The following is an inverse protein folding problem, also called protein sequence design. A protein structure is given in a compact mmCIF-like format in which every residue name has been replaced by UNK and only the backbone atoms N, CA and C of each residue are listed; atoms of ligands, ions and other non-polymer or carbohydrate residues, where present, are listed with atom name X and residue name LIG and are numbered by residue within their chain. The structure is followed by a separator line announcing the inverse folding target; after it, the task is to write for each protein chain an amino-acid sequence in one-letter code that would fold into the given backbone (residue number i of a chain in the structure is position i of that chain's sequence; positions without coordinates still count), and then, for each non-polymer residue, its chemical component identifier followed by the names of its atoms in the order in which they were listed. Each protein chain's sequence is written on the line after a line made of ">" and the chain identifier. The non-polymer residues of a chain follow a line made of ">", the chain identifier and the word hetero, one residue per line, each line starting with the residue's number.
data_IF_614415678923
#
_entry.id   IF_614415678923
#
_cell.length_a   1.000
_cell.length_b   1.000
_cell.length_c   1.000
_cell.angle_alpha   90.00
_cell.angle_beta   90.00
_cell.angle_gamma   90.00
#
_symmetry.space_group_name_H-M   'P 1'
#
loop_
_entity.id
_entity.type
_entity.pdbx_description
1 polymer ?
#
# COMPACT_ATOMS: atom_id res chain seq x y z
N UNK A 1 5.35 1.76 -6.79
CA UNK A 1 4.93 0.71 -6.42
C UNK A 1 3.23 0.07 -7.49
N UNK A 2 3.34 -0.96 -8.02
CA UNK A 2 2.22 -1.55 -8.80
C UNK A 2 1.68 -2.59 -8.52
N UNK A 3 0.38 -2.92 -7.85
CA UNK A 3 -0.10 -3.64 -6.97
C UNK A 3 -1.85 -4.34 -8.51
N UNK A 4 -1.64 -5.25 -8.68
CA UNK A 4 -2.40 -5.68 -9.50
C UNK A 4 -3.76 -6.39 -8.41
N UNK A 5 -4.85 -5.93 -8.72
CA UNK A 5 -6.38 -6.38 -7.60
C UNK A 5 -6.84 -7.21 -8.93
N UNK A 6 -7.66 -8.50 -8.41
CA UNK A 6 -8.55 -8.74 -8.92
C UNK A 6 -8.05 -9.57 -10.23
N UNK A 7 -7.89 -10.47 -10.12
CA UNK A 7 -8.26 -11.52 -11.44
C UNK A 7 -9.61 -12.46 -11.30
N UNK A 8 -9.86 -12.09 -12.97
CA UNK A 8 -11.11 -12.83 -13.12
C UNK A 8 -10.96 -13.70 -14.28
N UNK A 9 -10.31 -15.46 -15.14
CA UNK A 9 -11.23 -15.43 -16.20
C UNK A 9 -12.64 -15.82 -16.04
N UNK A 10 -13.08 -15.07 -17.29
CA UNK A 10 -14.26 -15.21 -17.78
C UNK A 10 -15.00 -16.45 -18.59
N UNK A 11 -13.91 -16.86 -19.14
CA UNK A 11 -13.28 -17.91 -20.04
C UNK A 11 -12.16 -18.73 -20.20
N UNK A 12 -11.42 -19.70 -21.08
CA UNK A 12 -10.20 -20.17 -21.25
C UNK A 12 -9.66 -18.96 -21.84
N UNK A 13 -10.04 -17.91 -22.64
CA UNK A 13 -9.47 -17.32 -23.54
C UNK A 13 -9.55 -15.56 -23.06
N UNK A 14 -10.44 -15.42 -21.78
CA UNK A 14 -10.46 -14.08 -21.52
C UNK A 14 -10.28 -13.59 -20.11
N UNK A 15 -9.81 -12.55 -19.86
CA UNK A 15 -9.25 -12.30 -18.26
C UNK A 15 -9.44 -10.73 -18.37
N UNK A 16 -10.22 -10.66 -16.81
CA UNK A 16 -10.65 -9.37 -16.41
C UNK A 16 -9.96 -8.96 -15.15
N UNK A 17 -8.88 -8.15 -14.54
CA UNK A 17 -8.48 -7.73 -13.78
C UNK A 17 -7.92 -6.01 -14.06
N UNK A 18 -7.61 -5.87 -12.64
CA UNK A 18 -7.18 -4.11 -12.58
C UNK A 18 -6.13 -3.83 -11.54
N UNK A 19 -5.30 -3.06 -12.34
CA UNK A 19 -3.65 -2.51 -11.92
C UNK A 19 -3.81 -1.66 -11.55
N UNK A 20 -3.33 -1.64 -10.14
CA UNK A 20 -3.30 0.40 -9.34
C UNK A 20 -1.61 0.54 -9.37
N UNK A 21 -1.45 1.73 -10.01
CA UNK A 21 -0.12 2.45 -9.97
C UNK A 21 0.16 3.66 -9.34
N UNK A 22 1.02 2.85 -7.54
CA UNK A 22 1.31 4.55 -7.47
C UNK A 22 2.50 5.36 -7.47
N UNK A 23 2.55 6.41 -7.97
CA UNK A 23 3.87 7.41 -8.76
C UNK A 23 4.62 7.94 -7.74
N UNK A 24 4.60 7.32 -6.39
CA UNK A 24 5.80 7.57 -5.24
C UNK A 24 6.11 9.08 -4.85
N UNK A 25 4.82 9.75 -4.79
CA UNK A 25 4.84 11.09 -4.30
C UNK A 25 4.96 12.37 -4.86
N UNK A 26 5.22 12.10 -6.37
CA UNK A 26 5.20 13.10 -7.51
C UNK A 26 3.27 13.05 -7.68
N UNK A 27 2.70 14.32 -7.37
CA UNK A 27 1.15 14.40 -7.66
C UNK A 27 1.08 14.82 -8.97
N UNK A 28 0.45 14.01 -10.00
CA UNK A 28 0.17 14.60 -11.15
C UNK A 28 -0.73 14.94 -11.17
N UNK A 29 -1.33 15.76 -11.67
CA UNK A 29 -3.34 15.88 -12.52
C UNK A 29 -3.34 15.10 -13.31
N UNK A 30 -2.72 14.97 -14.33
CA UNK A 30 -2.79 14.91 -15.55
C UNK A 30 -1.70 14.15 -16.63
N UNK A 31 -1.30 13.29 -17.26
CA UNK A 31 -0.13 13.36 -18.36
C UNK A 31 -0.86 11.78 -19.02
N UNK A 32 0.40 11.29 -19.45
CA UNK A 32 0.00 9.93 -20.45
C UNK A 32 1.01 8.68 -19.28
N UNK A 33 0.21 7.53 -19.18
CA UNK A 33 0.88 6.37 -18.96
C UNK A 33 1.35 5.56 -19.67
N UNK A 34 2.83 5.39 -19.87
CA UNK A 34 3.23 4.16 -20.64
C UNK A 34 3.29 2.99 -20.03
N UNK A 35 2.60 1.54 -20.35
CA UNK A 35 2.32 0.75 -20.07
C UNK A 35 2.70 -0.86 -20.85
N UNK A 36 4.16 -1.45 -20.49
CA UNK A 36 5.06 -1.94 -21.81
C UNK A 36 4.65 -3.68 -20.56
N UNK A 37 3.96 -4.21 -21.59
CA UNK A 37 3.69 -5.89 -21.13
C UNK A 37 5.00 -6.71 -21.91
N UNK A 38 5.81 -7.30 -21.43
CA UNK A 38 6.83 -7.95 -22.14
C UNK A 38 6.46 -9.57 -21.78
N UNK A 39 5.41 -10.11 -20.88
CA UNK A 39 5.46 -11.40 -21.38
C UNK A 39 3.94 -11.34 -20.77
N UNK A 40 3.40 -13.11 -20.32
CA UNK A 40 2.02 -13.26 -19.82
C UNK A 40 2.23 -14.80 -19.66
N UNK A 41 2.38 -15.03 -17.72
CA UNK A 41 2.31 -16.41 -17.76
C UNK A 41 1.64 -16.97 -16.93
N UNK A 42 1.40 -18.41 -17.17
CA UNK A 42 -0.08 -18.64 -16.62
C UNK A 42 0.78 -20.15 -15.93
N UNK A 43 -0.22 -20.51 -15.13
CA UNK A 43 -0.12 -21.95 -14.24
C UNK A 43 -1.27 -23.12 -15.27
N UNK A 44 -0.23 -24.24 -15.05
CA UNK A 44 -1.73 -25.46 -15.14
C UNK A 44 -1.65 -26.40 -13.84
N UNK A 45 -2.51 -27.14 -14.25
CA UNK A 45 -3.09 -27.83 -12.89
C UNK A 45 -1.97 -29.52 -12.19
N UNK A 46 -0.87 -29.16 -13.48
CA UNK A 46 0.19 -29.99 -13.01
C UNK A 46 1.43 -30.14 -12.37
N UNK A 47 1.80 -28.01 -12.02
CA UNK A 47 2.60 -27.58 -11.72
C UNK A 47 3.33 -27.95 -10.23
N UNK A 48 3.77 -28.93 -10.43
CA UNK A 48 4.87 -29.32 -8.79
C UNK A 48 4.81 -27.96 -8.03
N UNK A 49 4.68 -27.77 -7.51
CA UNK A 49 5.18 -26.43 -6.24
C UNK A 49 6.76 -26.61 -5.96
N UNK A 50 7.45 -27.48 -6.32
CA UNK A 50 8.73 -28.08 -5.98
C UNK A 50 10.02 -27.84 -7.69
N UNK A 51 8.55 -28.02 -8.54
CA UNK A 51 9.33 -27.87 -9.84
C UNK A 51 9.23 -26.53 -10.36
N UNK A 52 10.74 -26.02 -10.44
CA UNK A 52 11.48 -24.64 -11.15
C UNK A 52 10.68 -23.98 -12.56
N UNK A 53 10.41 -25.13 -13.37
CA UNK A 53 10.21 -25.26 -14.89
C UNK A 53 8.98 -24.32 -14.94
N UNK A 54 9.29 -22.96 -14.18
CA UNK A 54 8.21 -21.72 -15.21
C UNK A 54 8.46 -21.50 -16.31
N UNK A 55 9.50 -21.77 -17.01
CA UNK A 55 9.84 -21.34 -18.47
C UNK A 55 8.89 -22.42 -19.50
N UNK A 56 7.88 -23.00 -19.09
CA UNK A 56 7.02 -23.61 -20.33
C UNK A 56 5.72 -22.88 -20.29
N UNK A 57 5.45 -22.48 -20.09
CA UNK A 57 4.35 -21.52 -19.26
C UNK A 57 4.30 -20.18 -19.77
N UNK A 58 5.10 -19.62 -20.43
CA UNK A 58 5.15 -18.17 -21.04
C UNK A 58 5.15 -17.65 -22.09
N UNK A 59 4.36 -16.91 -22.57
CA UNK A 59 3.92 -16.05 -23.90
C UNK A 59 5.16 -15.26 -23.61
N UNK A 60 6.07 -15.16 -24.52
CA UNK A 60 6.57 -13.66 -24.33
C UNK A 60 6.15 -12.58 -25.72
N UNK A 61 6.21 -11.50 -25.52
CA UNK A 61 5.77 -10.59 -26.75
C UNK A 61 6.36 -9.21 -26.56
N UNK A 62 5.80 -8.02 -26.71
CA UNK A 62 5.76 -7.02 -26.59
C UNK A 62 4.82 -5.96 -27.12
N UNK A 63 3.97 -5.66 -25.94
CA UNK A 63 3.06 -4.94 -25.92
C UNK A 63 2.77 -3.54 -24.85
N UNK A 64 2.69 -2.64 -25.93
CA UNK A 64 2.96 -1.08 -25.15
C UNK A 64 1.43 -0.49 -25.33
N UNK A 65 1.37 0.31 -24.50
CA UNK A 65 0.29 0.84 -23.95
C UNK A 65 0.34 1.99 -23.50
N UNK A 66 -0.42 2.96 -24.43
CA UNK A 66 -0.28 4.66 -24.05
C UNK A 66 -1.73 5.05 -23.21
N UNK A 67 -1.75 5.29 -22.28
CA UNK A 67 -3.08 5.77 -21.51
C UNK A 67 -2.98 7.16 -20.95
N UNK A 68 -3.68 8.30 -21.77
CA UNK A 68 -3.61 9.49 -21.29
C UNK A 68 -4.82 9.48 -20.10
N UNK A 69 -3.95 10.35 -18.82
CA UNK A 69 -4.88 10.16 -17.92
C UNK A 69 -5.51 11.80 -17.34
N UNK A 70 -6.29 11.66 -16.55
CA UNK A 70 -6.44 13.05 -15.80
C UNK A 70 -6.74 12.87 -14.48
N UNK A 71 -6.49 13.59 -13.15
CA UNK A 71 -7.16 13.23 -12.02
C UNK A 71 -8.38 14.31 -11.53
N UNK A 72 -9.23 12.74 -11.70
CA UNK A 72 -10.49 12.68 -10.89
C UNK A 72 -10.89 13.74 -9.93
N UNK A 73 -10.42 15.06 -9.96
CA UNK A 73 -10.88 16.41 -9.05
C UNK A 73 -11.84 16.50 -8.44
N UNK A 74 -13.66 16.28 -9.46
CA UNK A 74 -14.52 16.26 -9.09
C UNK A 74 -15.07 15.00 -7.77
N UNK A 75 -15.09 13.70 -8.13
CA UNK A 75 -14.96 12.71 -7.27
C UNK A 75 -13.97 12.07 -6.52
N UNK A 76 -12.61 12.58 -6.54
CA UNK A 76 -11.97 12.78 -5.62
C UNK A 76 -11.29 13.76 -4.71
N UNK A 77 -11.63 13.53 -3.17
CA UNK A 77 -10.99 14.50 -2.17
C UNK A 77 -10.48 13.91 -1.13
N UNK A 78 -9.61 15.10 -0.48
CA UNK A 78 -9.28 14.49 0.88
C UNK A 78 -9.85 15.19 2.35
N UNK A 79 -9.86 14.66 3.32
CA UNK A 79 -10.26 15.42 4.49
C UNK A 79 -9.38 15.45 4.99
N UNK A 80 -8.63 16.70 5.42
CA UNK A 80 -7.90 16.81 6.76
C UNK A 80 -8.01 16.33 8.28
N UNK A 81 -7.94 15.67 9.16
CA UNK A 81 -7.80 15.15 9.94
C UNK A 81 -7.17 15.44 10.77
N UNK A 82 -5.76 15.14 10.98
CA UNK A 82 -4.49 15.91 11.95
C UNK A 82 -4.91 15.57 13.15
N UNK A 83 -5.22 14.81 13.83
CA UNK A 83 -5.28 14.23 15.10
C UNK A 83 -4.25 13.19 15.43
N UNK A 84 -3.23 13.32 16.43
CA UNK A 84 -2.57 12.88 16.93
C UNK A 84 -2.94 12.44 18.37
N UNK A 85 -1.98 11.47 19.13
CA UNK A 85 -1.44 11.75 20.47
C UNK A 85 -0.18 12.13 20.99
N UNK A 86 -0.01 12.34 22.49
CA UNK A 86 1.28 12.95 22.69
C UNK A 86 2.61 11.98 21.95
N UNK A 87 2.45 10.64 21.73
CA UNK A 87 3.62 10.12 21.71
C UNK A 87 4.39 10.25 19.73
N UNK A 88 3.02 11.21 19.11
CA UNK A 88 2.88 11.51 17.69
C UNK A 88 2.35 10.69 16.60
N UNK A 89 1.62 9.39 17.02
CA UNK A 89 0.79 8.45 16.38
C UNK A 89 -0.64 9.04 16.30
N UNK A 90 -0.87 9.27 14.69
CA UNK A 90 -2.31 9.78 14.49
C UNK A 90 -2.89 9.66 13.18
N UNK A 91 -3.72 10.32 13.00
CA UNK A 91 -4.60 10.26 11.36
C UNK A 91 -4.15 11.67 10.52
N UNK A 92 -3.60 11.83 9.89
CA UNK A 92 -3.15 12.61 8.56
C UNK A 92 -4.54 13.15 7.84
N UNK A 93 -5.01 12.34 7.14
CA UNK A 93 -6.13 12.74 6.15
C UNK A 93 -6.67 11.19 5.85
N UNK A 94 -8.11 11.46 5.36
CA UNK A 94 -8.78 10.55 4.64
C UNK A 94 -9.14 10.91 3.16
N UNK A 95 -8.43 10.47 2.27
CA UNK A 95 -8.61 10.16 0.92
C UNK A 95 -10.16 9.33 0.51
N UNK A 96 -11.24 10.02 -0.60
CA UNK A 96 -12.16 9.24 -1.21
C UNK A 96 -12.37 9.65 -2.74
N UNK A 97 -12.51 8.17 -2.83
CA UNK A 97 -12.48 8.30 -4.31
C UNK A 97 -13.80 7.39 -5.01
N UNK A 98 -13.86 7.71 -6.26
CA UNK A 98 -14.98 6.76 -6.57
C UNK A 98 -14.32 4.87 -6.54
N UNK A 99 -13.05 5.01 -6.50
CA UNK A 99 -12.54 3.29 -6.68
C UNK A 99 -11.81 2.88 -5.16
N UNK A 100 -11.52 4.14 -4.25
CA UNK A 100 -10.46 3.71 -2.60
C UNK A 100 -11.47 4.70 -2.11
N UNK A 101 -11.32 4.12 -0.89
CA UNK A 101 -11.13 5.08 0.40
C UNK A 101 -9.61 4.71 1.38
N UNK A 102 -8.51 5.77 1.01
CA UNK A 102 -7.70 5.47 1.81
C UNK A 102 -7.29 6.62 2.87
N UNK A 103 -6.78 5.83 4.32
CA UNK A 103 -6.92 6.65 5.36
C UNK A 103 -5.16 6.51 5.68
N UNK A 104 -4.70 8.00 5.46
CA UNK A 104 -3.48 8.35 6.11
C UNK A 104 -2.56 8.37 7.16
N UNK A 105 -2.15 7.52 7.73
CA UNK A 105 -1.53 7.71 8.63
C UNK A 105 -0.21 8.70 9.25
N UNK A 106 -0.27 9.11 10.39
CA UNK A 106 0.68 10.47 10.68
C UNK A 106 1.76 9.25 12.13
N UNK A 107 2.88 8.37 12.01
CA UNK A 107 3.23 7.81 12.30
C UNK A 107 4.47 8.48 13.00
N UNK A 108 5.67 8.40 13.79
CA UNK A 108 6.59 8.33 14.28
C UNK A 108 7.42 7.32 13.42
N UNK A 109 8.89 7.82 13.11
CA UNK A 109 9.41 7.54 12.71
C UNK A 109 10.94 7.79 12.64
N UNK A 110 12.11 6.68 12.83
CA UNK A 110 13.52 7.25 12.87
C UNK A 110 14.13 6.32 11.58
N UNK A 111 15.28 7.28 11.46
CA UNK A 111 16.44 7.40 10.12
C UNK A 111 16.87 7.13 10.73
N UNK A 112 18.55 6.16 10.35
CA UNK A 112 19.35 5.66 10.35
C UNK A 112 20.42 6.65 10.28
N UNK A 113 21.16 6.74 11.25
CA UNK A 113 22.49 7.74 11.03
C UNK A 113 24.13 7.08 11.21
N UNK A 114 24.86 7.88 10.44
CA UNK A 114 26.00 7.13 9.73
C UNK A 114 26.90 6.67 11.32
N UNK A 115 26.67 6.92 12.22
CA UNK A 115 26.90 6.40 13.70
C UNK A 115 26.68 4.80 13.77
N UNK A 116 24.65 4.96 13.03
CA UNK A 116 24.64 3.50 13.79
C UNK A 116 24.83 2.49 12.54
N UNK A 117 24.88 3.41 11.22
CA UNK A 117 25.45 2.23 10.16
C UNK A 117 26.56 2.88 8.91
N UNK A 118 27.42 2.25 8.85
CA UNK A 118 28.28 3.15 8.28
C UNK A 118 28.42 2.93 6.84
N UNK A 119 29.34 3.67 5.78
CA UNK A 119 29.21 3.47 4.44
C UNK A 119 29.65 2.18 4.16
N UNK A 120 30.66 1.92 4.70
CA UNK A 120 31.83 0.48 4.56
C UNK A 120 30.23 -0.71 5.17
N UNK A 121 29.80 -0.20 6.03
CA UNK A 121 28.39 -1.36 6.32
C UNK A 121 27.57 -1.57 4.67
N UNK A 122 27.30 -0.87 4.18
CA UNK A 122 26.33 -0.44 3.13
C UNK A 122 26.81 -1.40 2.33
N UNK A 123 28.37 -0.85 1.81
CA UNK A 123 29.00 -1.54 0.57
C UNK A 123 28.77 -2.76 0.57
N UNK A 124 29.43 -3.52 2.36
CA UNK A 124 29.24 -4.98 2.95
C UNK A 124 27.88 -5.80 2.54
N UNK A 125 26.64 -4.42 2.83
CA UNK A 125 25.33 -5.37 2.95
C UNK A 125 24.80 -5.62 1.50
N UNK A 126 25.29 -4.34 0.44
CA UNK A 126 24.81 -4.44 -0.83
C UNK A 126 25.63 -5.72 -1.66
N UNK A 127 26.95 -6.22 -1.36
CA UNK A 127 27.64 -7.15 -1.94
C UNK A 127 27.08 -8.41 -1.94
N UNK A 128 27.23 -8.73 -0.67
CA UNK A 128 26.49 -9.67 -0.02
C UNK A 128 25.13 -10.27 -0.26
N UNK A 129 24.12 -9.06 -1.11
CA UNK A 129 22.94 -9.10 -1.54
C UNK A 129 23.27 -9.23 -3.00
N UNK A 130 24.31 -8.92 -3.73
CA UNK A 130 24.65 -9.34 -5.17
C UNK A 130 25.34 -10.36 -5.40
N UNK A 131 25.70 -10.96 -4.42
CA UNK A 131 26.68 -12.38 -4.36
C UNK A 131 26.09 -13.28 -5.65
N UNK A 132 26.97 -13.86 -6.42
CA UNK A 132 27.00 -14.45 -7.65
C UNK A 132 26.40 -14.14 -8.75
N UNK A 133 25.66 -12.98 -9.20
CA UNK A 133 25.38 -12.23 -9.97
C UNK A 133 26.12 -11.58 -10.89
N UNK A 134 26.84 -11.85 -11.86
CA UNK A 134 27.42 -11.41 -12.91
C UNK A 134 26.65 -10.85 -13.98
N UNK A 135 27.19 -9.09 -14.27
CA UNK A 135 27.15 -8.44 -13.70
C UNK A 135 26.36 -7.73 -12.24
N UNK A 136 27.75 -7.49 -11.42
CA UNK A 136 26.94 -6.89 -10.10
C UNK A 136 26.13 -5.58 -10.32
N UNK A 137 25.35 -5.43 -10.03
CA UNK A 137 24.40 -4.11 -10.39
C UNK A 137 24.06 -3.14 -9.03
N UNK A 138 24.42 -2.08 -9.71
CA UNK A 138 25.04 -0.85 -9.01
C UNK A 138 23.42 -0.62 -7.78
N UNK A 139 23.81 -0.45 -6.79
CA UNK A 139 22.35 -0.23 -6.13
C UNK A 139 21.66 0.77 -6.59
N UNK A 140 20.22 0.59 -6.37
CA UNK A 140 18.63 1.30 -6.84
C UNK A 140 18.95 2.28 -5.98
N UNK A 141 19.46 2.72 -4.50
CA UNK A 141 19.66 4.02 -4.08
C UNK A 141 21.19 4.44 -3.76
N UNK A 142 21.24 5.15 -3.30
CA UNK A 142 22.48 5.44 -2.73
C UNK A 142 22.72 5.62 -1.09
N UNK A 143 23.86 5.66 -0.60
CA UNK A 143 24.00 5.77 1.10
C UNK A 143 23.18 6.84 1.50
N UNK A 144 23.04 8.18 0.82
CA UNK A 144 22.19 9.26 1.92
C UNK A 144 21.11 8.88 1.57
N UNK A 145 20.65 8.33 0.71
CA UNK A 145 18.96 8.04 0.69
C UNK A 145 18.54 6.49 1.43
N UNK A 146 19.62 5.82 1.69
CA UNK A 146 19.33 4.43 2.74
C UNK A 146 19.36 5.07 4.28
N UNK A 147 20.23 6.20 4.32
CA UNK A 147 20.24 6.52 5.92
C UNK A 147 19.32 7.48 6.20
N UNK A 148 18.45 8.18 5.02
CA UNK A 148 17.11 9.03 4.73
C UNK A 148 16.25 8.20 4.69
N UNK A 149 15.90 6.61 4.72
CA UNK A 149 14.85 5.84 4.68
C UNK A 149 13.94 5.72 6.03
N UNK A 150 13.00 6.44 5.81
CA UNK A 150 11.98 6.35 7.31
C UNK A 150 11.75 4.68 7.78
N UNK A 151 11.99 4.57 8.93
CA UNK A 151 11.78 3.41 9.84
C UNK A 151 10.59 3.66 10.99
N UNK A 152 8.85 3.45 10.38
CA UNK A 152 8.31 3.83 10.93
C UNK A 152 7.47 3.04 11.86
N UNK A 153 7.11 3.74 13.26
CA UNK A 153 6.95 3.06 14.32
C UNK A 153 5.86 2.09 13.87
N UNK A 154 5.89 1.07 14.77
CA UNK A 154 4.81 -0.45 14.61
C UNK A 154 3.59 0.35 15.59
N UNK A 155 2.38 -0.05 14.29
CA UNK A 155 0.84 0.36 14.62
C UNK A 155 0.39 -0.33 14.15
N UNK A 156 -1.01 -0.39 14.51
CA UNK A 156 -1.92 -1.06 13.79
C UNK A 156 -3.21 -0.26 13.77
N UNK A 157 -4.47 -0.23 12.60
CA UNK A 157 -5.39 0.27 12.46
C UNK A 157 -6.35 -0.38 12.21
N UNK A 158 -7.36 -0.20 12.75
CA UNK A 158 -8.83 -0.71 12.25
C UNK A 158 -10.08 0.76 12.53
N UNK A 159 -10.53 -0.19 11.04
CA UNK A 159 -11.42 1.56 10.91
C UNK A 159 -13.06 0.61 10.92
N UNK A 160 -14.33 1.45 11.24
CA UNK A 160 -14.90 1.02 11.16
C UNK A 160 -15.65 1.79 10.56
N UNK A 161 -17.06 1.80 9.53
CA UNK A 161 -17.97 2.68 9.44
C UNK A 161 -19.29 2.90 9.90
N UNK A 162 -20.26 3.65 9.24
CA UNK A 162 -21.05 4.08 9.93
C UNK A 162 -22.23 3.00 10.82
N UNK A 163 -21.87 1.53 9.31
CA UNK A 163 -23.13 0.56 9.98
C UNK A 163 -22.31 -0.32 11.04
N UNK A 164 -20.72 -0.34 11.68
CA UNK A 164 -20.11 -0.68 12.43
C UNK A 164 -19.46 -2.28 11.98
N UNK A 165 -19.51 -1.76 10.43
CA UNK A 165 -18.71 -2.59 9.48
C UNK A 165 -17.12 -2.83 9.71
N UNK A 166 -16.27 -3.29 9.93
CA UNK A 166 -14.98 -3.64 10.93
C UNK A 166 -13.84 -3.41 9.44
N UNK A 167 -13.24 -2.99 8.98
CA UNK A 167 -12.29 -3.21 8.10
C UNK A 167 -11.04 -3.01 8.88
N UNK A 168 -10.85 -4.69 9.11
CA UNK A 168 -9.56 -5.09 9.87
C UNK A 168 -7.76 -4.69 8.84
N UNK A 169 -7.23 -4.64 9.63
CA UNK A 169 -5.63 -3.71 8.95
C UNK A 169 -4.98 -4.49 7.83
N UNK A 170 -3.93 -3.65 7.31
CA UNK A 170 -3.17 -4.21 6.56
C UNK A 170 -1.73 -3.88 7.39
N UNK A 171 -0.72 -4.63 7.18
CA UNK A 171 0.39 -4.88 8.26
C UNK A 171 0.92 -3.60 8.65
N UNK A 172 1.98 -3.93 9.75
CA UNK A 172 2.25 -3.75 10.65
C UNK A 172 3.79 -2.13 9.81
N UNK A 173 3.54 -1.20 10.58
CA UNK A 173 4.47 -0.35 9.79
C UNK A 173 4.31 0.59 8.33
N UNK A 174 2.76 -0.19 7.80
CA UNK A 174 2.32 1.17 7.06
C UNK A 174 1.67 2.41 7.55
N UNK A 175 2.27 3.38 6.48
CA UNK A 175 1.55 4.80 6.71
C UNK A 175 -0.11 4.98 5.92
N UNK A 176 -0.67 3.94 5.27
CA UNK A 176 -2.14 4.38 5.18
C UNK A 176 -2.56 2.97 4.46
N UNK A 177 -3.92 3.07 4.99
CA UNK A 177 -4.95 1.85 5.12
C UNK A 177 -5.80 1.99 3.52
N UNK A 178 -5.73 0.81 2.75
CA UNK A 178 -6.64 1.81 1.59
C UNK A 178 -8.00 0.01 1.77
N UNK A 179 -9.53 0.88 1.81
CA UNK A 179 -10.94 0.37 1.60
C UNK A 179 -11.46 0.53 -0.03
N UNK A 180 -11.72 -0.80 -0.42
CA UNK A 180 -12.58 -0.43 -1.58
C UNK A 180 -13.98 0.01 -1.35
N UNK A 181 -14.26 1.13 -2.65
CA UNK A 181 -15.68 1.66 -2.39
C UNK A 181 -16.56 1.28 -3.13
N UNK A 182 -16.12 -0.03 -3.67
CA UNK A 182 -17.63 -0.38 -4.59
C UNK A 182 -18.59 -1.06 -3.74
N UNK A 183 -19.33 -0.99 -4.23
CA UNK A 183 -20.75 -1.10 -3.55
C UNK A 183 -20.96 -0.65 -2.17
N UNK A 184 -20.27 0.82 -2.17
CA UNK A 184 -20.04 0.82 -0.59
C UNK A 184 -20.65 3.07 -0.68
N UNK A 185 -21.19 3.41 0.49
CA UNK A 185 -21.32 4.52 0.40
C UNK A 185 -20.10 4.62 2.11
N UNK A 186 -19.53 6.22 2.43
CA UNK A 186 -19.03 6.34 3.66
C UNK A 186 -19.44 7.92 4.19
N UNK A 187 -20.20 7.51 5.42
CA UNK A 187 -20.69 8.96 5.80
C UNK A 187 -19.95 9.61 7.30
N UNK A 188 -19.39 8.15 8.08
CA UNK A 188 -18.75 8.23 9.24
C UNK A 188 -17.63 7.18 9.11
N UNK A 189 -16.51 7.71 9.61
CA UNK A 189 -15.13 6.63 9.81
C UNK A 189 -14.93 6.76 11.48
N UNK A 190 -14.79 5.72 12.07
CA UNK A 190 -14.48 5.57 13.34
C UNK A 190 -12.91 4.89 12.98
N UNK A 191 -11.93 5.79 13.73
CA UNK A 191 -10.35 4.92 13.31
C UNK A 191 -10.31 4.77 14.93
N UNK A 192 -9.74 3.18 14.64
CA UNK A 192 -8.72 3.29 16.13
C UNK A 192 -7.31 2.80 15.64
N UNK A 193 -6.08 3.14 16.63
CA UNK A 193 -4.98 2.64 16.36
C UNK A 193 -4.50 2.41 17.53
N UNK A 194 -3.45 1.34 17.79
CA UNK A 194 -3.13 0.54 18.57
C UNK A 194 -2.18 0.10 18.64
N UNK A 195 -1.10 0.13 19.38
CA UNK A 195 0.27 -1.17 18.96
C UNK A 195 0.67 -2.47 19.39
N UNK A 196 -0.97 -3.04 19.99
CA UNK A 196 -0.94 -4.25 20.70
C UNK A 196 -2.22 -5.21 20.10
N UNK A 197 -1.65 -6.77 19.57
CA UNK A 197 -2.66 -7.75 18.55
C UNK A 197 -4.32 -7.87 19.26
N UNK A 198 -4.26 -7.16 20.23
CA UNK A 198 -5.59 -7.20 20.75
C UNK A 198 -7.03 -6.42 20.27
N UNK A 199 -6.13 -5.22 19.53
CA UNK A 199 -6.77 -4.14 18.61
C UNK A 199 -7.66 -4.88 17.34
N UNK A 200 -6.19 -5.80 16.82
CA UNK A 200 -6.38 -6.83 15.56
C UNK A 200 -7.79 -7.97 16.04
N UNK A 201 -7.37 -8.55 17.21
CA UNK A 201 -8.68 -9.20 17.05
C UNK A 201 -9.29 -9.00 17.98
N UNK A 202 -10.27 -7.78 18.01
CA UNK A 202 -11.20 -7.05 18.43
C UNK A 202 -12.46 -7.49 17.38
N UNK A 203 -13.13 -8.56 17.98
CA UNK A 203 -14.67 -9.03 17.19
C UNK A 203 -16.22 -7.38 17.31
N UNK A 204 -15.62 -6.66 17.88
CA UNK A 204 -16.68 -5.73 18.14
C UNK A 204 -16.21 -4.03 18.65
N UNK A 205 -16.66 -3.10 18.06
CA UNK A 205 -15.80 -1.37 17.91
C UNK A 205 -15.62 -1.22 19.68
N UNK A 206 -16.79 -1.79 20.69
CA UNK A 206 -16.31 -1.78 21.98
C UNK A 206 -14.73 -2.45 22.32
N UNK A 207 -14.70 -3.10 22.14
CA UNK A 207 -13.44 -4.30 22.45
C UNK A 207 -12.29 -3.72 21.20
N UNK A 208 -12.16 -3.06 20.40
CA UNK A 208 -11.12 -2.10 19.52
C UNK A 208 -11.18 -0.41 20.64
N UNK A 209 -12.09 0.06 20.87
CA UNK A 209 -11.80 0.88 21.63
C UNK A 209 -10.98 0.64 22.90
N UNK A 210 -11.29 -0.51 23.62
CA UNK A 210 -10.74 -0.29 24.66
C UNK A 210 -9.29 -1.29 24.58
N UNK A 211 -9.28 -1.99 23.53
CA UNK A 211 -7.42 -2.21 22.87
C UNK A 211 -6.52 -1.05 22.37
N UNK A 212 -7.31 0.42 21.88
CA UNK A 212 -6.67 0.96 21.31
C UNK A 212 -6.15 2.41 21.88
N UNK A 213 -4.82 2.59 21.82
CA UNK A 213 -4.65 4.25 22.40
C UNK A 213 -5.41 5.46 22.02
N UNK A 214 -5.75 5.18 21.00
CA UNK A 214 -6.38 6.33 20.01
C UNK A 214 -7.45 6.33 19.34
N UNK A 215 -8.55 7.20 19.39
CA UNK A 215 -9.68 6.78 18.90
C UNK A 215 -10.17 7.95 17.87
N UNK A 216 -10.36 8.24 16.36
CA UNK A 216 -10.46 9.13 15.59
C UNK A 216 -11.97 8.89 15.05
N UNK A 217 -12.42 9.78 15.14
CA UNK A 217 -13.54 9.81 14.34
C UNK A 217 -13.70 10.86 13.16
N UNK A 218 -14.13 10.47 12.00
CA UNK A 218 -14.29 11.58 10.64
C UNK A 218 -15.76 11.44 10.11
N UNK A 219 -16.28 12.35 9.81
CA UNK A 219 -17.52 12.59 9.23
C UNK A 219 -17.10 13.09 7.79
N UNK A 220 -17.83 11.81 7.09
CA UNK A 220 -17.26 11.65 5.54
C UNK A 220 -18.57 12.58 4.89
N UNK A 221 -18.82 13.99 4.23
CA UNK A 221 -19.71 14.87 4.38
C UNK A 221 -19.91 14.60 2.86
N UNK A 222 -21.16 13.64 2.21
CA UNK A 222 -21.62 13.63 0.46
C UNK A 222 -21.32 14.94 -0.17
N UNK A 223 -20.83 14.77 -1.37
CA UNK A 223 -21.63 15.78 -2.33
C UNK A 223 -22.86 16.26 -2.44
N UNK A 224 -23.99 17.19 -1.90
CA UNK A 224 -25.53 17.73 -2.85
C UNK A 224 -25.30 18.07 -4.14
#
# INVERSE_FOLDING_TARGET
>A
MVWVFGRKAVDDHTFIGMTKVDFGGEKRSEGTLDFSLTSISYDTETDDPASADLENNVAYGSWNFEFPFEADSENAREIQVNQKNDQGYGVKSVALSQCQLVINLDLPYTTLSEEEFSHEDFQRMWEAKTEGMDPVPEPPFTYEEFLAQKNYASCYAVVYDQDGNAYRPVSMGQTAKVIPTEGRSFEKLTIFLGDDLSLIDARTMEEAQNAAFLSVEVAIQQQE
#
